data_IF_408102079474
#
_entry.id   IF_408102079474
#
_cell.length_a   1.000
_cell.length_b   1.000
_cell.length_c   1.000
_cell.angle_alpha   90.00
_cell.angle_beta   90.00
_cell.angle_gamma   90.00
#
_symmetry.space_group_name_H-M   'P 1'
#
loop_
_entity.id
_entity.type
_entity.pdbx_description
1 polymer ?
#
# COMPACT_ATOMS: atom_id res chain seq x y z
N UNK A 1 -10.82 -15.99 -9.34
CA UNK A 1 -11.66 -15.85 -8.28
C UNK A 1 -11.46 -16.63 -7.40
N UNK A 2 -12.01 -16.27 -5.92
CA UNK A 2 -12.34 -17.22 -4.95
C UNK A 2 -13.56 -17.71 -4.64
N UNK A 3 -13.52 -18.51 -4.66
CA UNK A 3 -14.87 -19.64 -4.95
C UNK A 3 -15.51 -19.69 -3.71
N UNK A 4 -15.13 -19.59 -2.25
CA UNK A 4 -15.35 -20.00 -0.84
C UNK A 4 -16.09 -18.46 -0.77
N UNK A 5 -17.58 -18.67 -0.44
CA UNK A 5 -18.88 -18.32 -0.16
C UNK A 5 -18.85 -17.74 1.46
N UNK A 6 -18.04 -18.44 2.03
CA UNK A 6 -17.84 -18.13 3.26
C UNK A 6 -16.74 -16.34 3.51
N UNK A 7 -16.00 -16.14 2.40
CA UNK A 7 -14.61 -15.30 2.91
C UNK A 7 -15.42 -13.61 2.89
N UNK A 8 -16.38 -13.71 2.24
CA UNK A 8 -17.10 -12.04 2.09
C UNK A 8 -18.15 -11.69 3.88
N UNK A 9 -18.24 -13.04 4.25
CA UNK A 9 -18.48 -12.59 5.39
C UNK A 9 -17.80 -12.46 6.58
N UNK A 10 -16.61 -13.47 6.56
CA UNK A 10 -15.13 -13.19 7.42
C UNK A 10 -14.58 -11.50 7.07
N UNK A 11 -14.45 -11.29 5.81
CA UNK A 11 -13.75 -10.00 4.94
C UNK A 11 -14.90 -8.62 5.27
N UNK A 12 -16.24 -8.78 5.63
CA UNK A 12 -16.65 -7.65 5.60
C UNK A 12 -16.70 -6.62 6.76
N UNK A 13 -16.82 -5.09 6.07
CA UNK A 13 -16.52 -4.36 6.73
C UNK A 13 -17.87 -3.35 6.34
N UNK A 14 -18.60 -3.06 8.06
CA UNK A 14 -19.88 -2.40 7.47
C UNK A 14 -19.96 -0.98 6.77
N UNK A 15 -18.72 -0.23 6.01
CA UNK A 15 -18.87 0.24 5.32
C UNK A 15 -19.02 0.04 3.74
N UNK A 16 -19.03 -1.18 3.53
CA UNK A 16 -19.02 -2.04 2.85
C UNK A 16 -20.65 -1.66 2.06
N UNK A 17 -21.37 -1.94 2.78
CA UNK A 17 -23.02 -1.97 2.32
C UNK A 17 -23.59 -0.34 1.62
N UNK A 18 -22.32 0.40 1.58
CA UNK A 18 -22.81 1.77 0.72
C UNK A 18 -22.63 0.92 -0.65
N UNK A 19 -21.63 0.27 -1.08
CA UNK A 19 -21.58 -0.44 -2.18
C UNK A 19 -22.43 -1.80 -2.38
N UNK A 20 -22.91 -2.66 -1.63
CA UNK A 20 -24.16 -3.38 -1.58
C UNK A 20 -24.59 -4.05 -0.54
N UNK A 21 -25.81 -2.82 -0.83
CA UNK A 21 -27.14 -2.87 0.44
C UNK A 21 -27.36 -4.04 0.71
N UNK A 22 -27.31 -4.97 0.34
CA UNK A 22 -27.94 -6.79 0.38
C UNK A 22 -27.07 -7.04 1.59
N UNK A 23 -26.06 -6.35 1.85
CA UNK A 23 -24.52 -7.24 2.79
C UNK A 23 -23.78 -8.22 2.32
N UNK A 24 -23.13 -8.87 3.42
CA UNK A 24 -21.89 -9.77 2.80
C UNK A 24 -22.35 -10.92 2.10
N UNK A 25 -23.54 -10.95 2.49
CA UNK A 25 -24.22 -12.83 1.54
C UNK A 25 -24.92 -12.09 0.08
N UNK A 26 -24.62 -11.02 -0.25
CA UNK A 26 -25.16 -10.71 -2.01
C UNK A 26 -24.62 -11.65 -2.82
N UNK A 27 -25.21 -12.49 -3.43
CA UNK A 27 -24.70 -13.33 -3.93
C UNK A 27 -24.21 -12.72 -5.27
N UNK A 28 -24.06 -11.34 -5.45
CA UNK A 28 -23.26 -10.75 -6.50
C UNK A 28 -21.39 -10.70 -6.11
N UNK A 29 -21.77 -10.62 -5.14
CA UNK A 29 -20.38 -10.43 -4.79
C UNK A 29 -19.48 -11.17 -4.97
N UNK A 30 -17.93 -11.28 -5.75
CA UNK A 30 -16.96 -11.77 -5.76
C UNK A 30 -15.56 -11.38 -4.94
N UNK A 31 -14.73 -12.28 -4.70
CA UNK A 31 -13.79 -11.87 -4.17
C UNK A 31 -12.90 -12.05 -4.81
N UNK A 32 -11.89 -11.25 -5.21
CA UNK A 32 -10.42 -10.79 -5.79
C UNK A 32 -9.20 -11.61 -4.85
N UNK A 33 -8.43 -12.35 -5.31
CA UNK A 33 -7.20 -12.96 -4.48
C UNK A 33 -6.24 -12.67 -5.42
N UNK A 34 -5.40 -11.65 -4.86
CA UNK A 34 -4.02 -11.16 -5.81
C UNK A 34 -2.81 -11.41 -5.04
N UNK A 35 -1.72 -12.22 -5.65
CA UNK A 35 -0.91 -12.53 -5.06
C UNK A 35 -0.02 -11.83 -5.95
N UNK A 36 1.20 -10.97 -5.08
CA UNK A 36 2.08 -10.54 -5.54
C UNK A 36 2.97 -11.37 -5.95
N UNK A 37 4.22 -11.25 -6.43
CA UNK A 37 5.36 -12.28 -6.95
C UNK A 37 6.48 -11.14 -6.49
N UNK A 38 6.78 -9.69 -6.67
CA UNK A 38 7.67 -8.51 -6.39
C UNK A 38 6.65 -7.32 -6.13
N UNK A 39 7.55 -6.75 -5.21
CA UNK A 39 7.26 -5.33 -4.46
C UNK A 39 8.31 -4.03 -4.70
N UNK A 40 8.17 -3.29 -4.67
CA UNK A 40 8.85 -1.55 -5.02
C UNK A 40 8.37 -0.93 -3.89
N UNK A 41 8.92 -0.71 -2.56
CA UNK A 41 8.44 0.41 -1.45
C UNK A 41 9.06 1.79 -1.64
N UNK A 42 8.45 2.45 -0.96
CA UNK A 42 9.37 3.82 -0.62
C UNK A 42 8.80 4.25 0.57
N UNK A 43 9.49 4.04 1.52
CA UNK A 43 9.18 4.27 2.83
C UNK A 43 9.99 5.54 3.56
N UNK A 44 9.29 6.94 3.30
CA UNK A 44 9.43 8.10 4.12
C UNK A 44 8.76 8.88 5.27
N UNK A 45 8.47 7.47 6.36
CA UNK A 45 7.82 7.56 7.62
C UNK A 45 9.21 7.52 8.43
N UNK A 46 8.54 8.30 10.10
CA UNK A 46 9.29 8.60 11.01
C UNK A 46 10.46 9.42 10.73
N UNK A 47 11.30 8.74 11.02
CA UNK A 47 13.21 9.87 10.70
C UNK A 47 13.31 9.73 9.33
N UNK A 48 12.82 9.55 8.57
CA UNK A 48 13.01 9.27 6.70
C UNK A 48 12.44 10.21 6.51
N UNK A 49 11.53 10.94 7.04
CA UNK A 49 10.37 12.76 6.75
C UNK A 49 11.59 13.37 7.28
N UNK A 50 11.57 13.52 8.08
CA UNK A 50 13.40 14.96 8.79
C UNK A 50 13.77 14.64 8.05
N UNK A 51 14.39 13.76 7.52
CA UNK A 51 15.76 13.72 6.76
C UNK A 51 15.55 14.36 5.27
N UNK A 52 14.03 13.94 4.89
CA UNK A 52 13.97 14.34 3.47
C UNK A 52 13.78 16.02 3.33
N UNK A 53 13.02 16.16 4.74
CA UNK A 53 12.65 17.63 4.69
C UNK A 53 13.77 18.36 4.70
N UNK A 54 14.73 18.22 5.44
CA UNK A 54 16.63 18.41 6.01
C UNK A 54 16.83 18.72 4.43
N UNK A 55 17.19 17.72 3.54
CA UNK A 55 17.79 17.54 2.75
C UNK A 55 17.00 18.29 1.48
N UNK A 56 16.07 19.00 1.31
CA UNK A 56 14.71 19.38 0.75
C UNK A 56 15.21 20.78 0.39
N UNK A 57 15.57 21.62 2.05
CA UNK A 57 15.81 22.82 2.10
C UNK A 57 17.47 22.98 2.01
N UNK A 58 18.11 22.01 2.28
CA UNK A 58 19.98 22.05 1.51
C UNK A 58 19.83 21.96 -0.18
N UNK A 59 18.94 21.11 -0.89
CA UNK A 59 18.80 21.36 -2.32
C UNK A 59 18.52 23.15 -2.55
N UNK A 60 17.30 22.98 -1.73
CA UNK A 60 16.94 24.59 -2.51
C UNK A 60 18.05 25.92 -2.21
N UNK A 61 18.24 25.48 -1.43
CA UNK A 61 20.07 26.76 -1.21
C UNK A 61 20.94 26.75 -2.24
N UNK A 62 21.21 25.18 -2.49
CA UNK A 62 22.13 24.99 -3.03
C UNK A 62 21.78 24.93 -4.58
N UNK A 63 20.43 25.00 -5.44
CA UNK A 63 19.98 24.96 -6.57
C UNK A 63 20.10 23.43 -7.49
N UNK A 64 20.37 22.73 -6.22
CA UNK A 64 20.26 21.11 -6.44
C UNK A 64 19.21 20.44 -6.54
N UNK A 65 19.27 19.42 -6.45
CA UNK A 65 18.21 18.16 -6.00
C UNK A 65 18.47 17.68 -4.96
N UNK A 66 17.48 17.38 -3.88
CA UNK A 66 17.82 16.58 -2.45
C UNK A 66 18.65 15.04 -2.80
N UNK A 67 19.58 14.94 -1.99
CA UNK A 67 20.51 13.63 -2.13
C UNK A 67 19.65 12.85 -1.14
N UNK A 68 18.64 11.93 -1.56
CA UNK A 68 18.08 10.74 -1.47
C UNK A 68 19.02 9.52 -1.50
N UNK A 69 19.93 9.16 -0.71
CA UNK A 69 20.45 8.10 -0.87
C UNK A 69 19.43 6.93 -1.16
N UNK A 70 19.25 5.99 -2.02
CA UNK A 70 19.21 4.80 -2.08
C UNK A 70 19.85 3.99 -0.96
N UNK A 71 19.02 2.99 -0.43
CA UNK A 71 19.22 2.96 0.72
C UNK A 71 17.79 2.40 1.54
N UNK A 72 17.69 2.43 2.67
CA UNK A 72 16.17 2.40 3.93
C UNK A 72 15.33 3.31 3.58
N UNK A 73 14.76 3.75 2.69
CA UNK A 73 13.78 4.52 1.95
C UNK A 73 13.39 3.75 0.82
N UNK A 74 14.08 3.24 0.19
CA UNK A 74 13.64 2.83 -0.81
C UNK A 74 13.78 1.11 -0.91
N UNK A 75 13.42 0.19 -1.33
CA UNK A 75 13.53 -1.55 -1.77
C UNK A 75 13.11 -1.99 -2.53
N UNK A 76 13.57 -3.21 -2.40
CA UNK A 76 12.52 -3.98 -3.68
C UNK A 76 12.47 -5.81 -3.16
N UNK A 77 11.36 -5.90 -2.33
CA UNK A 77 11.06 -7.15 -2.12
C UNK A 77 10.58 -8.37 -2.62
N UNK A 78 11.38 -9.63 -2.94
CA UNK A 78 10.49 -10.74 -3.43
C UNK A 78 9.26 -11.03 -2.26
N UNK A 79 7.65 -11.25 -2.75
CA UNK A 79 6.55 -11.47 -1.55
C UNK A 79 6.37 -12.95 -1.93
N UNK A 80 7.34 -13.83 -2.56
CA UNK A 80 6.73 -15.05 -2.89
C UNK A 80 8.40 -16.04 -2.52
N UNK A 81 8.09 -17.17 -1.96
CA UNK A 81 9.12 -17.75 -1.91
C UNK A 81 9.76 -18.25 -3.02
#
# INVERSE_FOLDING_TARGET
MVEDRAMPCELWKPSFKILFPDGAEDPNIVLLHITGEHAEYWDNSGANQFRYLYQSLNALAAGSTPDIKEGNQHGNVTLID
#
